data_IF_830926383899
#
_entry.id   IF_830926383899
#
_cell.length_a   1.000
_cell.length_b   1.000
_cell.length_c   1.000
_cell.angle_alpha   90.00
_cell.angle_beta   90.00
_cell.angle_gamma   90.00
#
_symmetry.space_group_name_H-M   'P 1'
#
loop_
_entity.id
_entity.type
_entity.pdbx_description
1 polymer ?
#
# COMPACT_ATOMS: atom_id res chain seq x y z
N UNK A 1 -2.95 -10.96 -0.79
CA UNK A 1 -3.45 -12.29 -0.82
C UNK A 1 -2.84 -13.25 -1.84
N UNK A 2 -2.57 -12.72 -2.79
CA UNK A 2 -1.52 -13.07 -4.12
C UNK A 2 -0.55 -13.54 -4.13
N UNK A 3 0.30 -12.71 -2.85
CA UNK A 3 1.52 -12.83 -2.97
C UNK A 3 1.87 -13.53 -1.75
N UNK A 4 1.18 -13.90 -0.88
CA UNK A 4 1.74 -14.94 0.27
C UNK A 4 1.30 -16.45 -0.37
N UNK A 5 0.66 -16.24 -0.95
CA UNK A 5 0.64 -18.08 -1.59
C UNK A 5 1.89 -18.66 -2.54
N UNK A 6 2.27 -17.70 -3.20
CA UNK A 6 3.07 -18.44 -4.22
C UNK A 6 5.09 -18.36 -3.69
N UNK A 7 4.66 -17.57 -2.37
CA UNK A 7 5.84 -17.45 -1.36
C UNK A 7 5.52 -18.61 -0.81
N UNK A 8 4.41 -19.35 -0.15
CA UNK A 8 4.31 -20.90 0.64
C UNK A 8 4.35 -21.67 -0.17
N UNK A 9 4.28 -21.87 -1.26
CA UNK A 9 4.47 -23.12 -2.66
C UNK A 9 5.50 -22.94 -3.26
N UNK A 10 6.85 -23.05 -2.31
CA UNK A 10 7.91 -23.57 -2.55
C UNK A 10 8.19 -25.20 -3.77
N UNK A 11 6.76 -25.46 -4.01
CA UNK A 11 7.53 -26.33 -5.32
C UNK A 11 7.10 -25.92 -6.49
N UNK A 12 8.24 -26.20 -7.21
CA UNK A 12 8.30 -25.67 -8.52
C UNK A 12 6.85 -26.15 -9.15
N UNK A 13 6.55 -27.84 -9.08
CA UNK A 13 5.48 -27.93 -9.62
C UNK A 13 4.32 -27.90 -9.56
N UNK A 14 4.11 -27.12 -8.45
CA UNK A 14 2.74 -26.01 -7.75
C UNK A 14 2.51 -24.67 -8.46
N UNK A 15 4.19 -24.37 -8.75
CA UNK A 15 4.24 -22.84 -9.22
C UNK A 15 3.54 -23.51 -11.41
N UNK A 16 4.17 -24.68 -11.46
CA UNK A 16 3.75 -24.24 -12.94
C UNK A 16 2.39 -24.88 -13.19
N UNK A 17 1.68 -25.56 -11.96
CA UNK A 17 0.61 -25.72 -12.39
C UNK A 17 -0.78 -24.28 -12.33
N UNK A 18 0.00 -23.50 -11.02
CA UNK A 18 -0.48 -22.26 -11.73
C UNK A 18 -0.40 -21.47 -11.95
N UNK A 19 0.56 -21.12 -13.11
CA UNK A 19 0.97 -20.35 -13.99
C UNK A 19 0.61 -21.12 -15.24
N UNK A 20 0.31 -22.24 -15.57
CA UNK A 20 -0.62 -23.12 -16.37
C UNK A 20 -2.48 -22.60 -16.67
N UNK A 21 -2.81 -22.32 -15.54
CA UNK A 21 -3.95 -21.90 -15.52
C UNK A 21 -4.43 -20.90 -15.56
N UNK A 22 -3.55 -19.54 -14.60
CA UNK A 22 -3.42 -18.60 -15.17
C UNK A 22 -3.25 -17.82 -16.56
N UNK A 23 -2.36 -18.55 -16.85
CA UNK A 23 -1.53 -18.23 -18.48
C UNK A 23 -2.90 -18.41 -19.20
N UNK A 24 -3.30 -19.71 -19.38
CA UNK A 24 -4.60 -20.10 -19.93
C UNK A 24 -5.30 -19.09 -20.23
N UNK A 25 -6.17 -18.85 -18.75
CA UNK A 25 -7.27 -17.59 -18.68
C UNK A 25 -6.69 -16.40 -19.29
N UNK A 26 -5.31 -15.60 -19.34
CA UNK A 26 -5.19 -14.18 -19.63
C UNK A 26 -4.60 -14.15 -20.71
N UNK A 27 -3.89 -15.22 -21.59
CA UNK A 27 -3.66 -15.51 -22.69
C UNK A 27 -4.84 -15.61 -24.04
N UNK A 28 -5.75 -16.36 -23.32
CA UNK A 28 -7.51 -16.22 -24.16
C UNK A 28 -7.70 -14.78 -23.61
N UNK A 29 -7.48 -14.03 -23.21
CA UNK A 29 -8.50 -12.33 -23.22
C UNK A 29 -7.24 -12.11 -24.09
N UNK A 30 -5.80 -11.90 -23.62
CA UNK A 30 -5.15 -11.35 -24.53
C UNK A 30 -4.65 -11.21 -26.23
N UNK A 31 -5.33 -12.11 -26.61
CA UNK A 31 -5.22 -12.61 -27.94
C UNK A 31 -6.74 -12.69 -28.61
N UNK A 32 -7.74 -13.01 -27.72
CA UNK A 32 -8.90 -12.68 -28.64
C UNK A 32 -9.49 -11.50 -28.23
N UNK A 33 -9.62 -10.88 -27.19
CA UNK A 33 -10.04 -9.36 -27.26
C UNK A 33 -9.20 -8.23 -26.63
N UNK A 34 -7.90 -8.54 -26.44
CA UNK A 34 -7.27 -7.08 -26.67
C UNK A 34 -6.30 -7.08 -27.92
N UNK A 35 -6.11 -7.96 -29.17
CA UNK A 35 -5.45 -8.19 -29.86
C UNK A 35 -3.59 -8.33 -29.78
N UNK A 36 -3.47 -8.97 -28.75
CA UNK A 36 -2.21 -9.13 -28.00
C UNK A 36 -1.49 -10.33 -28.04
N UNK A 37 0.02 -10.25 -28.24
CA UNK A 37 0.93 -11.86 -28.45
C UNK A 37 0.27 -12.55 -26.72
N UNK A 38 0.56 -14.02 -27.23
CA UNK A 38 0.86 -14.51 -25.53
C UNK A 38 1.53 -13.98 -25.09
N UNK A 39 1.36 -14.11 -23.55
CA UNK A 39 2.56 -14.61 -22.74
C UNK A 39 3.10 -15.60 -22.47
N UNK A 40 4.43 -15.67 -22.67
CA UNK A 40 5.45 -17.55 -22.62
C UNK A 40 5.24 -17.75 -21.09
N UNK A 41 4.95 -18.91 -21.16
CA UNK A 41 5.23 -19.91 -19.90
C UNK A 41 6.62 -19.99 -19.79
N UNK A 42 7.44 -20.37 -20.08
CA UNK A 42 8.74 -20.91 -20.03
C UNK A 42 9.51 -19.38 -19.38
N UNK A 43 9.36 -18.33 -20.10
CA UNK A 43 10.01 -16.74 -19.71
C UNK A 43 9.43 -16.64 -18.28
N UNK A 44 8.13 -16.82 -17.91
CA UNK A 44 7.59 -16.12 -16.71
C UNK A 44 7.90 -16.91 -15.51
N UNK A 45 8.12 -18.85 -16.23
CA UNK A 45 8.20 -19.53 -15.12
C UNK A 45 9.74 -19.26 -14.55
N UNK A 46 10.47 -18.78 -15.09
CA UNK A 46 12.03 -18.88 -15.12
C UNK A 46 12.64 -17.37 -14.14
N UNK A 47 12.29 -16.31 -14.70
CA UNK A 47 11.29 -14.91 -13.68
C UNK A 47 10.90 -15.13 -12.47
N UNK A 48 10.13 -15.85 -12.42
CA UNK A 48 9.36 -16.13 -11.29
C UNK A 48 10.48 -16.97 -10.37
N UNK A 49 10.89 -17.70 -10.80
CA UNK A 49 11.88 -18.85 -9.62
C UNK A 49 13.36 -17.97 -9.56
N UNK A 50 13.86 -17.15 -10.30
CA UNK A 50 14.99 -16.36 -9.93
C UNK A 50 14.13 -15.26 -8.70
N UNK A 51 13.05 -14.76 -8.96
CA UNK A 51 12.57 -13.93 -7.88
C UNK A 51 12.67 -14.76 -6.40
N UNK A 52 11.94 -15.98 -6.38
CA UNK A 52 11.89 -17.00 -5.50
C UNK A 52 13.11 -16.80 -5.04
N UNK A 53 14.33 -17.55 -5.84
CA UNK A 53 15.85 -17.28 -4.50
C UNK A 53 15.83 -16.05 -4.49
N UNK A 54 15.76 -15.06 -5.19
CA UNK A 54 16.36 -13.87 -4.33
C UNK A 54 15.67 -13.50 -3.06
N UNK A 55 14.15 -13.81 -3.01
CA UNK A 55 13.26 -13.17 -1.96
C UNK A 55 13.31 -14.57 -0.83
N UNK A 56 13.32 -15.51 -1.29
CA UNK A 56 13.58 -16.23 -0.10
C UNK A 56 14.41 -16.27 1.30
N UNK A 57 15.63 -15.79 1.36
CA UNK A 57 16.72 -15.61 1.98
C UNK A 57 15.63 -13.81 3.28
N UNK A 58 14.83 -13.43 2.48
CA UNK A 58 14.34 -12.11 3.11
C UNK A 58 12.67 -12.94 4.02
N UNK A 59 12.59 -13.87 4.26
CA UNK A 59 11.34 -14.60 4.36
C UNK A 59 11.79 -14.97 5.80
N UNK A 60 10.82 -14.13 6.44
CA UNK A 60 10.42 -13.97 8.21
C UNK A 60 9.16 -14.25 8.42
N UNK A 61 9.01 -14.76 9.96
CA UNK A 61 7.88 -15.11 10.72
C UNK A 61 8.01 -13.36 11.13
N UNK A 62 7.39 -12.63 10.83
CA UNK A 62 7.54 -10.69 11.18
C UNK A 62 6.52 -10.60 12.81
N UNK A 63 5.55 -11.75 13.09
CA UNK A 63 4.90 -11.41 14.46
C UNK A 63 6.39 -11.86 15.44
N UNK A 64 6.77 -13.66 15.19
CA UNK A 64 7.82 -13.79 15.85
C UNK A 64 8.68 -12.88 16.08
N UNK A 65 9.42 -12.46 15.04
CA UNK A 65 11.04 -11.51 14.99
C UNK A 65 10.10 -10.18 15.61
N UNK A 66 9.18 -9.41 15.95
CA UNK A 66 8.71 -8.65 16.70
C UNK A 66 8.45 -8.63 18.05
N UNK A 67 7.83 -10.17 18.50
CA UNK A 67 7.77 -10.72 19.83
C UNK A 67 9.14 -10.78 20.44
N UNK A 68 10.10 -11.20 19.76
CA UNK A 68 11.56 -11.34 19.81
C UNK A 68 12.04 -9.86 20.24
N UNK A 69 11.71 -9.52 19.75
CA UNK A 69 12.32 -7.71 19.56
C UNK A 69 12.21 -6.66 20.57
N UNK A 70 10.87 -7.30 21.07
CA UNK A 70 10.34 -6.46 22.89
C UNK A 70 10.89 -7.33 23.44
N UNK A 71 10.71 -8.14 23.46
CA UNK A 71 11.50 -9.12 25.17
C UNK A 71 12.78 -8.82 25.02
N UNK A 72 13.79 -8.60 23.89
CA UNK A 72 15.03 -7.82 24.41
C UNK A 72 15.62 -6.27 24.50
N UNK A 73 13.92 -5.80 24.84
CA UNK A 73 14.00 -4.46 25.26
C UNK A 73 14.05 -3.69 24.21
N UNK A 74 13.93 -3.67 22.57
CA UNK A 74 14.27 -3.40 21.70
C UNK A 74 12.80 -2.07 21.38
N UNK A 75 13.48 -1.11 20.45
CA UNK A 75 12.35 -0.25 20.17
C UNK A 75 12.10 -0.60 19.10
N UNK A 76 10.50 -0.66 18.63
CA UNK A 76 10.35 -1.09 16.90
C UNK A 76 9.31 0.15 16.39
N UNK A 77 9.89 0.44 15.47
CA UNK A 77 9.00 2.05 14.85
C UNK A 77 8.31 1.09 13.70
N UNK A 78 6.86 1.62 13.68
CA UNK A 78 5.70 1.33 12.56
C UNK A 78 5.35 2.47 12.11
N UNK A 79 5.89 2.48 11.02
CA UNK A 79 5.29 3.83 9.69
C UNK A 79 4.68 3.11 9.05
N UNK A 80 3.36 3.78 8.80
CA UNK A 80 2.20 4.02 8.21
C UNK A 80 2.55 4.90 6.71
N UNK A 81 1.29 4.53 5.34
CA UNK A 81 1.63 5.47 4.16
C UNK A 81 0.18 5.74 4.50
N UNK A 82 0.04 6.56 2.97
CA UNK A 82 -1.35 7.39 3.14
C UNK A 82 -1.36 8.59 4.17
N UNK A 83 -2.93 8.51 4.68
CA UNK A 83 -3.13 9.50 5.98
C UNK A 83 -4.64 8.92 5.83
N UNK A 84 -5.42 9.14 7.51
CA UNK A 84 -6.44 8.84 7.76
C UNK A 84 -8.04 9.01 7.53
N UNK A 85 -7.92 10.10 6.15
CA UNK A 85 -8.80 10.23 5.26
C UNK A 85 -8.99 9.35 4.46
N UNK A 86 -7.67 8.57 4.31
CA UNK A 86 -7.70 7.61 3.08
C UNK A 86 -7.65 6.38 3.62
N UNK A 87 -8.07 5.46 4.91
CA UNK A 87 -8.49 4.53 5.18
C UNK A 87 -9.63 3.94 4.85
N UNK A 88 -9.59 2.89 4.54
CA UNK A 88 -10.68 2.29 3.46
C UNK A 88 -12.01 2.05 4.32
N UNK A 89 -11.40 2.03 6.02
CA UNK A 89 -13.18 1.79 6.81
C UNK A 89 -13.52 3.12 7.76
N UNK A 90 -12.34 3.79 7.89
CA UNK A 90 -12.79 5.18 8.44
C UNK A 90 -12.58 6.57 7.82
N UNK A 91 -12.29 6.23 6.55
CA UNK A 91 -11.37 7.76 5.55
C UNK A 91 -13.38 7.84 5.01
N UNK A 92 -13.04 8.63 3.91
CA UNK A 92 -14.28 9.71 3.18
C UNK A 92 -14.15 8.51 2.15
N UNK A 93 -15.02 7.47 2.16
CA UNK A 93 -15.27 6.67 1.62
C UNK A 93 -16.46 6.89 0.61
N UNK A 94 -16.44 6.54 -0.85
CA UNK A 94 -16.17 5.66 -1.83
C UNK A 94 -14.03 6.38 -2.10
N UNK A 95 -13.92 8.00 -1.83
CA UNK A 95 -12.19 8.07 -1.72
C UNK A 95 -11.56 7.63 -0.64
N UNK A 96 -11.05 6.43 -1.38
CA UNK A 96 -10.14 6.32 0.12
C UNK A 96 -9.21 4.94 -0.85
N UNK A 97 -8.17 4.72 0.16
CA UNK A 97 -7.04 3.55 -0.31
C UNK A 97 -7.70 2.61 -0.32
N UNK A 98 -7.01 0.98 -0.36
CA UNK A 98 -7.36 -0.34 -0.47
C UNK A 98 -6.92 -0.96 0.88
N UNK A 99 -6.48 0.24 1.47
CA UNK A 99 -5.64 -0.24 3.08
C UNK A 99 -6.60 0.47 4.62
N UNK A 100 -6.04 -0.24 5.61
CA UNK A 100 -6.20 0.98 6.93
C UNK A 100 -4.79 1.62 7.15
N UNK A 101 -5.31 2.68 6.77
CA UNK A 101 -4.41 3.82 7.12
C UNK A 101 -3.80 4.47 8.93
N UNK A 102 -4.57 3.64 9.76
CA UNK A 102 -4.78 4.19 10.87
C UNK A 102 -3.47 3.22 11.97
N UNK A 103 -3.44 3.57 12.84
CA UNK A 103 -2.62 2.80 13.84
C UNK A 103 -3.28 1.13 14.07
N UNK A 104 -4.44 1.50 13.60
CA UNK A 104 -5.59 -0.13 14.05
C UNK A 104 -4.77 -1.25 12.88
N UNK A 105 -4.32 -0.98 11.58
CA UNK A 105 -4.12 -1.64 10.95
C UNK A 105 -2.79 -2.23 11.31
N UNK A 106 -1.80 -1.67 12.18
CA UNK A 106 -0.75 -2.15 12.67
C UNK A 106 -0.62 -3.62 13.17
N UNK A 107 -1.79 -3.59 14.01
CA UNK A 107 -1.97 -5.18 14.61
C UNK A 107 -2.39 -6.23 13.53
N UNK A 108 -3.33 -6.14 12.93
CA UNK A 108 -3.65 -6.83 12.05
C UNK A 108 -2.46 -7.05 10.57
N UNK A 109 -1.80 -6.08 10.55
CA UNK A 109 -0.34 -6.26 9.27
C UNK A 109 1.04 -6.71 9.57
N UNK A 110 1.29 -6.46 10.99
CA UNK A 110 2.46 -7.26 11.53
C UNK A 110 1.90 -8.24 12.12
N UNK A 111 1.09 -8.73 12.96
CA UNK A 111 0.56 -10.10 13.47
C UNK A 111 0.92 -9.41 15.28
N UNK A 112 0.94 -8.56 15.32
CA UNK A 112 1.38 -8.24 17.09
C UNK A 112 -0.03 -7.63 17.91
N UNK A 113 -0.64 -7.57 19.48
CA UNK A 113 -1.38 -7.32 19.94
C UNK A 113 -1.72 -5.49 19.61
N UNK A 114 -3.37 -5.76 19.65
CA UNK A 114 -3.11 -4.06 19.79
C UNK A 114 -2.51 -3.20 20.76
N UNK A 115 -2.09 -3.88 22.07
CA UNK A 115 -1.72 -3.57 23.21
C UNK A 115 -0.18 -3.18 22.99
N UNK A 116 0.21 -4.11 22.20
CA UNK A 116 1.74 -4.26 22.10
C UNK A 116 2.32 -2.55 21.46
N UNK A 117 1.56 -1.45 20.65
CA UNK A 117 1.88 -0.79 20.68
C UNK A 117 1.67 0.33 21.82
N UNK A 118 3.04 1.04 21.65
CA UNK A 118 2.80 1.05 23.57
C UNK A 118 2.56 3.32 23.35
N UNK A 119 2.96 3.26 21.95
CA UNK A 119 3.06 5.34 21.59
C UNK A 119 3.00 5.46 20.26
N UNK A 120 1.73 6.44 19.82
CA UNK A 120 1.27 6.74 18.22
C UNK A 120 1.50 8.00 18.45
N UNK A 121 2.49 8.30 17.45
CA UNK A 121 2.76 9.30 16.84
C UNK A 121 1.78 9.95 15.92
N UNK A 122 1.04 11.39 15.62
CA UNK A 122 0.23 11.70 14.55
C UNK A 122 1.01 12.61 13.93
N UNK A 123 1.49 12.48 12.88
CA UNK A 123 2.22 13.58 11.94
C UNK A 123 1.04 14.13 10.79
N UNK A 124 0.92 15.37 11.12
CA UNK A 124 -0.27 16.72 10.11
C UNK A 124 0.52 17.48 9.52
N UNK A 125 0.25 17.25 8.35
CA UNK A 125 0.94 18.87 7.36
C UNK A 125 0.27 19.94 7.92
N UNK A 126 0.88 21.27 8.12
CA UNK A 126 0.48 22.75 8.24
C UNK A 126 -1.25 23.10 7.52
N UNK A 127 -1.10 22.40 6.50
CA UNK A 127 -2.22 22.35 5.16
C UNK A 127 -2.40 21.28 4.54
N UNK A 128 -3.66 21.35 3.93
CA UNK A 128 -4.73 20.28 3.81
C UNK A 128 -4.20 19.63 2.27
N UNK A 129 -3.80 18.00 2.00
CA UNK A 129 -2.98 18.27 0.31
C UNK A 129 -4.70 16.97 0.16
N UNK A 130 -4.51 16.78 -1.13
CA UNK A 130 -5.04 15.66 -2.01
C UNK A 130 -5.14 15.55 -3.29
N UNK A 131 -4.99 14.07 -3.54
CA UNK A 131 -4.94 13.83 -5.01
C UNK A 131 -5.96 12.91 -5.42
N UNK A 132 -6.37 13.60 -6.22
CA UNK A 132 -7.84 13.08 -7.02
C UNK A 132 -9.03 13.90 -6.18
N UNK A 133 -10.16 13.01 -6.95
CA UNK A 133 -11.38 13.57 -6.26
C UNK A 133 -11.95 13.30 -4.16
N UNK A 134 -12.91 13.85 -4.08
CA UNK A 134 -13.64 13.47 -2.71
C UNK A 134 -13.53 14.62 -2.12
N UNK A 135 -13.84 14.79 -0.51
CA UNK A 135 -14.51 16.16 0.43
C UNK A 135 -13.06 16.78 0.65
N UNK A 136 -13.16 17.90 0.60
CA UNK A 136 -11.87 18.73 1.14
C UNK A 136 -12.57 20.20 1.51
N UNK A 137 -12.93 20.39 2.27
CA UNK A 137 -13.90 21.45 2.83
C UNK A 137 -13.27 22.62 2.82
N UNK A 138 -11.56 23.03 3.01
CA UNK A 138 -10.78 23.76 2.84
C UNK A 138 -10.23 24.19 1.85
N UNK A 139 -10.78 23.14 0.88
CA UNK A 139 -9.72 23.62 -0.62
C UNK A 139 -9.71 25.20 -0.69
N UNK A 140 -8.96 25.57 -1.56
CA UNK A 140 -8.09 26.86 -2.14
C UNK A 140 -8.43 26.93 -3.31
N UNK A 141 -9.16 27.75 -4.00
CA UNK A 141 -9.30 27.67 -5.51
C UNK A 141 -8.85 28.78 -5.87
N UNK A 142 -8.01 29.81 -5.09
CA UNK A 142 -7.64 31.08 -6.25
C UNK A 142 -5.85 31.02 -6.01
N UNK A 143 -5.61 31.83 -5.75
CA UNK A 143 -3.70 32.42 -5.61
C UNK A 143 -2.69 31.74 -4.91
N UNK A 144 -3.62 31.98 -3.53
CA UNK A 144 -3.07 31.26 -2.64
C UNK A 144 -3.15 29.64 -2.87
N UNK A 145 -3.74 29.10 -3.09
CA UNK A 145 -4.05 27.57 -3.75
C UNK A 145 -3.04 27.11 -4.49
N UNK A 146 -2.74 27.89 -5.59
CA UNK A 146 -1.50 27.55 -6.44
C UNK A 146 0.34 27.52 -6.08
N UNK A 147 -0.42 28.99 -5.36
CA UNK A 147 1.03 29.64 -4.32
C UNK A 147 1.52 27.87 -3.87
N UNK A 148 0.96 27.78 -2.75
CA UNK A 148 1.19 26.56 -1.96
C UNK A 148 1.36 25.07 -2.70
N UNK A 149 0.37 24.89 -4.05
CA UNK A 149 1.07 23.42 -4.38
C UNK A 149 2.41 23.83 -5.32
N UNK A 150 2.33 25.21 -5.82
CA UNK A 150 3.82 25.11 -6.30
C UNK A 150 5.17 25.59 -5.32
N UNK A 151 5.02 25.88 -4.27
CA UNK A 151 6.15 25.82 -3.68
C UNK A 151 6.42 24.63 -2.98
N UNK A 152 4.97 24.26 -2.15
CA UNK A 152 5.03 22.56 -1.49
C UNK A 152 5.73 21.53 -2.70
N UNK A 153 5.69 21.76 -4.04
CA UNK A 153 5.76 20.56 -5.03
C UNK A 153 5.12 19.63 -4.75
N UNK A 154 3.68 20.28 -4.81
CA UNK A 154 2.09 19.01 -4.16
C UNK A 154 2.31 18.29 -5.79
N UNK A 155 2.63 17.24 -5.97
CA UNK A 155 2.31 16.32 -6.96
C UNK A 155 2.59 14.17 -6.13
N UNK A 156 1.79 14.13 -6.60
CA UNK A 156 1.21 12.78 -6.19
C UNK A 156 2.92 11.65 -6.59
N UNK A 157 3.85 11.41 -5.54
CA UNK A 157 4.28 10.36 -5.43
C UNK A 157 4.93 9.48 -6.76
N UNK A 158 3.72 8.70 -6.80
CA UNK A 158 3.99 7.72 -8.12
C UNK A 158 3.13 7.72 -8.83
N UNK A 159 1.93 8.84 -9.43
CA UNK A 159 1.17 9.38 -10.51
C UNK A 159 1.92 10.40 -11.07
N UNK A 160 2.56 11.12 -10.55
CA UNK A 160 3.02 13.03 -10.98
C UNK A 160 1.85 13.47 -10.73
N UNK A 161 0.36 12.88 -10.60
CA UNK A 161 -0.99 14.13 -10.57
C UNK A 161 -0.76 15.47 -9.57
N UNK A 162 -1.59 16.64 -9.69
CA UNK A 162 -0.98 17.28 -9.11
C UNK A 162 -2.10 17.16 -7.90
N UNK A 163 -1.20 17.70 -6.56
CA UNK A 163 -2.49 17.37 -5.54
C UNK A 163 -3.59 18.66 -5.26
N UNK A 164 -4.67 18.71 -4.89
CA UNK A 164 -5.31 19.85 -4.74
C UNK A 164 -5.30 20.32 -3.03
N UNK A 165 -4.84 22.01 -3.20
CA UNK A 165 -4.28 22.35 -2.04
C UNK A 165 -5.47 22.87 -0.80
N UNK A 166 -5.71 23.20 0.48
CA UNK A 166 -6.79 23.20 1.24
C UNK A 166 -5.92 23.85 2.56
N UNK A 167 -6.27 24.76 3.28
CA UNK A 167 -6.43 25.11 4.70
C UNK A 167 -5.94 23.99 5.82
N UNK A 168 -5.53 24.20 6.63
CA UNK A 168 -5.24 23.60 7.96
C UNK A 168 -6.85 23.15 8.23
N UNK A 169 -7.00 22.08 8.16
CA UNK A 169 -8.63 21.08 8.45
C UNK A 169 -8.39 21.14 10.32
N UNK A 170 -8.64 21.99 11.17
CA UNK A 170 -8.77 21.81 12.72
C UNK A 170 -9.73 21.11 13.10
N UNK A 171 -11.18 20.58 12.37
CA UNK A 171 -12.05 19.68 12.52
C UNK A 171 -11.97 18.51 12.47
N UNK A 172 -11.33 18.33 11.19
CA UNK A 172 -10.74 17.10 11.12
C UNK A 172 -9.75 16.44 11.90
N UNK A 173 -8.65 17.30 12.39
CA UNK A 173 -7.42 16.82 13.11
C UNK A 173 -7.74 16.77 14.86
N UNK A 174 -8.92 17.58 15.20
CA UNK A 174 -9.33 17.06 16.35
C UNK A 174 -10.43 15.86 16.72
N UNK A 175 -11.06 15.51 15.31
CA UNK A 175 -11.87 14.33 15.93
C UNK A 175 -11.15 13.25 15.81
#
# INVERSE_FOLDING_TARGET
VGSEMCIRDRSESKLEDKLKENLSYYNFWLENYFGHTKLDFQKIKDENLQYGEKLTPLLADVSSLINGLNNQGKRVLFEGAQGALLDVDQGTYPFVTSSNCSPAGIASGAGIGPLDVGYILGVVKAYVTRVGEGPMPTEIHDSIGAEIATKGGEVGATTGRPRRCGWFDAVTVKR
#
